data_IF_246374015288
#
_entry.id   IF_246374015288
#
_cell.length_a   1.000
_cell.length_b   1.000
_cell.length_c   1.000
_cell.angle_alpha   90.00
_cell.angle_beta   90.00
_cell.angle_gamma   90.00
#
_symmetry.space_group_name_H-M   'P 1'
#
loop_
_entity.id
_entity.type
_entity.pdbx_description
1 polymer ?
#
# COMPACT_ATOMS: atom_id res chain seq x y z
N UNK A 1 -13.57 -9.44 -12.62
CA UNK A 1 -13.43 -8.49 -11.65
C UNK A 1 -12.95 -8.85 -10.42
N UNK A 2 -12.81 -8.25 -9.97
CA UNK A 2 -12.49 -8.30 -8.05
C UNK A 2 -13.79 -8.26 -7.47
N UNK A 3 -13.53 -9.32 -6.30
CA UNK A 3 -14.72 -9.20 -5.52
C UNK A 3 -14.95 -7.73 -4.83
N UNK A 4 -13.75 -6.83 -4.47
CA UNK A 4 -13.52 -5.57 -4.03
C UNK A 4 -14.59 -4.73 -5.19
N UNK A 5 -14.03 -4.82 -6.22
CA UNK A 5 -14.57 -4.32 -7.30
C UNK A 5 -15.91 -4.21 -7.29
N UNK A 6 -16.94 -5.21 -7.28
CA UNK A 6 -18.05 -5.45 -7.45
C UNK A 6 -18.52 -5.03 -6.43
N UNK A 7 -17.88 -4.67 -4.69
CA UNK A 7 -18.45 -4.50 -3.65
C UNK A 7 -18.70 -2.91 -3.26
N UNK A 8 -17.21 -2.31 -4.31
CA UNK A 8 -17.52 -1.32 -4.33
C UNK A 8 -18.30 -0.34 -5.19
N UNK A 9 -18.85 -1.31 -6.29
CA UNK A 9 -20.03 -0.41 -7.41
C UNK A 9 -21.55 -1.04 -7.42
N UNK A 10 -21.67 -1.92 -6.35
CA UNK A 10 -22.74 -2.23 -5.72
C UNK A 10 -23.52 -1.53 -4.36
N UNK A 11 -21.94 -1.46 -3.52
CA UNK A 11 -22.58 -1.44 -2.25
C UNK A 11 -21.95 -0.18 -1.60
N UNK A 12 -20.61 0.41 -2.09
CA UNK A 12 -20.39 1.86 -1.54
C UNK A 12 -20.42 3.07 -2.13
N UNK A 13 -20.38 2.85 -3.23
CA UNK A 13 -20.41 4.13 -4.48
C UNK A 13 -21.96 4.45 -3.80
N UNK A 14 -23.01 3.64 -4.19
CA UNK A 14 -24.41 3.95 -3.56
C UNK A 14 -24.64 4.89 -2.50
N UNK A 15 -23.50 4.02 -1.25
CA UNK A 15 -23.65 4.57 0.08
C UNK A 15 -23.48 6.19 0.05
N UNK A 16 -22.47 6.04 -0.62
CA UNK A 16 -21.20 7.15 -0.52
C UNK A 16 -22.12 8.29 -1.15
N UNK A 17 -22.60 8.12 -1.87
CA UNK A 17 -23.21 8.97 -2.68
C UNK A 17 -24.69 9.59 -1.82
N UNK A 18 -25.43 8.53 -1.04
CA UNK A 18 -26.16 9.03 -0.19
C UNK A 18 -25.70 10.19 1.11
N UNK A 19 -24.61 9.36 1.98
CA UNK A 19 -24.14 9.95 3.05
C UNK A 19 -23.57 11.48 3.03
N UNK A 20 -23.04 11.68 1.24
CA UNK A 20 -22.18 13.16 1.48
C UNK A 20 -23.24 14.05 0.08
N UNK A 21 -24.20 13.41 -0.44
CA UNK A 21 -25.25 14.01 -1.11
C UNK A 21 -24.22 14.84 -1.95
N UNK A 22 -23.70 14.03 -2.71
CA UNK A 22 -23.29 14.33 -4.47
C UNK A 22 -23.93 14.21 -5.28
N UNK A 23 -23.70 15.29 -6.05
CA UNK A 23 -24.63 15.85 -7.36
C UNK A 23 -24.41 15.07 -8.66
N UNK A 24 -23.59 14.27 -8.80
CA UNK A 24 -23.45 13.61 -9.79
C UNK A 24 -22.58 12.37 -9.18
N UNK A 25 -22.92 11.29 -10.09
CA UNK A 25 -22.29 9.73 -9.77
C UNK A 25 -20.21 10.16 -9.66
N UNK A 26 -19.98 10.66 -11.07
CA UNK A 26 -18.65 11.20 -10.92
C UNK A 26 -17.77 11.59 -9.48
N UNK A 27 -18.77 12.80 -8.76
CA UNK A 27 -17.93 12.79 -7.36
C UNK A 27 -17.86 11.91 -6.62
N UNK A 28 -17.94 10.63 -6.53
CA UNK A 28 -17.90 9.83 -5.80
C UNK A 28 -16.58 9.36 -5.72
N UNK A 29 -16.00 9.43 -4.34
CA UNK A 29 -14.56 9.41 -4.20
C UNK A 29 -14.48 7.75 -4.49
N UNK A 30 -12.97 7.26 -5.39
CA UNK A 30 -12.96 5.82 -5.81
C UNK A 30 -11.41 5.93 -5.29
N UNK A 31 -10.60 4.81 -5.37
CA UNK A 31 -9.89 4.41 -5.25
C UNK A 31 -9.12 4.32 -6.52
N UNK A 32 -7.34 5.19 -6.92
CA UNK A 32 -7.02 5.17 -7.95
C UNK A 32 -5.55 4.62 -7.91
N UNK A 33 -5.18 3.83 -7.21
CA UNK A 33 -3.66 3.38 -7.11
C UNK A 33 -3.49 3.15 -5.65
N UNK A 34 -3.00 1.84 -5.64
CA UNK A 34 -2.05 1.60 -4.17
C UNK A 34 -0.69 1.45 -5.12
N UNK A 35 0.34 2.49 -3.94
CA UNK A 35 1.78 2.27 -3.80
C UNK A 35 1.96 1.70 -2.65
N UNK A 36 3.24 0.85 -3.29
CA UNK A 36 4.41 -0.15 -2.15
C UNK A 36 5.54 0.21 -2.04
N UNK A 37 6.20 0.88 -1.14
CA UNK A 37 7.64 0.87 -1.36
C UNK A 37 8.40 0.48 -0.09
N UNK A 38 9.56 0.36 -0.79
CA UNK A 38 10.25 -0.73 0.56
C UNK A 38 12.23 -0.10 0.39
N UNK A 39 12.09 0.64 1.33
CA UNK A 39 13.42 1.32 1.80
C UNK A 39 14.59 0.39 1.93
N UNK A 40 15.79 0.16 1.08
CA UNK A 40 16.80 -0.86 1.31
C UNK A 40 17.70 0.00 1.65
N UNK A 41 18.43 0.85 2.53
CA UNK A 41 19.56 1.40 2.91
C UNK A 41 20.80 0.68 2.95
N UNK A 42 20.77 -0.19 3.15
CA UNK A 42 21.66 -1.72 3.15
C UNK A 42 22.31 -2.20 2.04
N UNK A 43 21.39 -1.66 0.78
CA UNK A 43 21.83 -1.63 -0.67
C UNK A 43 23.05 -0.79 -1.03
N UNK A 44 23.93 -0.08 -0.25
CA UNK A 44 24.84 0.84 -0.80
C UNK A 44 25.95 -0.73 -0.54
N UNK A 45 25.76 -1.51 0.15
CA UNK A 45 27.24 -2.85 0.49
C UNK A 45 27.15 -3.96 -0.31
N UNK A 46 25.17 -4.18 -0.88
CA UNK A 46 25.33 -5.55 -1.84
C UNK A 46 24.29 -4.66 -2.69
N UNK A 47 24.45 -4.72 -3.94
CA UNK A 47 23.46 -4.53 -5.23
C UNK A 47 22.75 -5.76 -5.14
N UNK A 48 22.72 -6.88 -4.74
CA UNK A 48 21.82 -8.23 -4.94
C UNK A 48 21.03 -7.97 -3.70
N UNK A 49 20.71 -6.99 -2.55
CA UNK A 49 19.80 -6.80 -1.91
C UNK A 49 18.68 -5.95 -2.37
N UNK A 50 18.74 -5.87 -3.15
CA UNK A 50 17.89 -4.65 -4.40
C UNK A 50 16.65 -5.64 -5.17
N UNK A 51 17.95 -6.89 -5.58
CA UNK A 51 17.15 -7.61 -6.63
C UNK A 51 15.91 -8.46 -5.32
N UNK A 52 16.60 -8.91 -4.41
CA UNK A 52 15.31 -9.55 -3.75
C UNK A 52 14.72 -8.95 -3.08
N UNK A 53 14.95 -7.78 -2.77
CA UNK A 53 13.11 -6.86 -2.46
C UNK A 53 12.76 -6.85 -3.48
N UNK A 54 13.07 -6.40 -5.17
CA UNK A 54 12.18 -6.31 -6.23
C UNK A 54 11.72 -7.81 -6.10
N UNK A 55 12.34 -9.04 -5.87
CA UNK A 55 11.43 -10.45 -6.13
C UNK A 55 10.69 -11.04 -5.15
N UNK A 56 11.14 -10.47 -4.19
CA UNK A 56 9.69 -10.21 -2.58
C UNK A 56 8.46 -9.11 -3.05
N UNK A 57 8.74 -8.25 -3.68
CA UNK A 57 7.31 -7.01 -3.61
C UNK A 57 6.98 -7.61 -5.23
N UNK A 58 7.63 -8.23 -6.61
CA UNK A 58 6.87 -8.90 -7.41
C UNK A 58 6.48 -10.18 -6.63
N UNK A 59 6.43 -10.69 -5.56
CA UNK A 59 5.63 -12.13 -5.49
C UNK A 59 4.26 -11.66 -4.55
N UNK A 60 4.92 -10.62 -3.49
CA UNK A 60 3.56 -9.82 -2.88
C UNK A 60 2.47 -9.23 -3.84
N UNK A 61 2.80 -8.18 -4.75
CA UNK A 61 2.12 -7.49 -5.35
C UNK A 61 1.67 -8.52 -6.94
N UNK A 62 1.92 -9.18 -7.40
CA UNK A 62 1.64 -10.06 -8.83
C UNK A 62 2.23 -9.14 -9.88
N UNK A 63 3.04 -8.18 -9.31
CA UNK A 63 3.45 -6.89 -10.91
C UNK A 63 4.67 -6.81 -10.18
N UNK A 64 5.35 -6.73 -11.57
CA UNK A 64 7.12 -6.81 -11.61
C UNK A 64 7.42 -5.43 -11.01
N UNK A 65 7.98 -5.69 -9.66
CA UNK A 65 8.52 -3.97 -8.86
C UNK A 65 9.77 -3.19 -9.69
N UNK A 66 9.88 -1.71 -9.73
CA UNK A 66 10.92 -1.17 -9.81
C UNK A 66 11.94 -0.77 -8.86
N UNK A 67 13.20 -0.79 -9.03
CA UNK A 67 14.04 -0.40 -8.38
C UNK A 67 14.02 1.62 -8.04
N UNK A 68 14.03 1.70 -6.69
CA UNK A 68 14.00 3.30 -6.86
C UNK A 68 15.79 3.60 -6.66
N UNK A 69 15.53 5.13 -7.02
CA UNK A 69 17.33 5.80 -7.19
C UNK A 69 17.67 6.74 -6.62
N UNK A 70 18.59 6.97 -6.01
CA UNK A 70 19.30 8.29 -4.62
C UNK A 70 18.74 9.58 -6.07
N UNK A 71 18.46 10.52 -5.88
CA UNK A 71 17.97 11.65 -6.59
C UNK A 71 19.72 12.51 -6.44
N UNK A 72 20.05 12.38 -5.13
CA UNK A 72 21.45 13.09 -5.01
C UNK A 72 22.21 12.43 -3.93
N UNK A 73 23.52 12.99 -3.88
CA UNK A 73 24.51 12.43 -3.52
C UNK A 73 24.47 12.60 -2.15
N UNK A 74 24.61 12.07 -1.24
CA UNK A 74 24.76 12.54 0.70
C UNK A 74 26.11 11.93 1.24
N UNK A 75 27.37 12.56 1.39
CA UNK A 75 28.55 11.59 1.98
C UNK A 75 28.41 11.21 3.02
N UNK A 76 27.10 11.82 4.07
CA UNK A 76 26.91 10.99 5.64
C UNK A 76 26.29 9.63 5.11
N UNK A 77 25.29 9.83 4.30
CA UNK A 77 24.94 8.26 4.25
C UNK A 77 25.52 7.27 3.03
N UNK A 78 26.66 8.01 2.60
CA UNK A 78 27.83 7.12 1.60
C UNK A 78 26.81 6.82 0.16
N UNK A 79 26.21 8.04 0.00
CA UNK A 79 24.94 7.61 -1.20
C UNK A 79 25.36 8.79 -2.66
N UNK A 80 25.87 8.41 -3.93
CA UNK A 80 25.44 8.87 -4.83
C UNK A 80 24.31 8.43 -5.72
N UNK A 81 24.00 10.17 -6.45
CA UNK A 81 22.97 9.87 -7.27
C UNK A 81 22.91 9.15 -8.50
N UNK A 82 22.03 8.27 -8.54
CA UNK A 82 22.01 7.04 -9.75
C UNK A 82 21.91 5.77 -8.52
N UNK A 83 22.46 5.65 -7.51
CA UNK A 83 22.71 4.71 -6.42
C UNK A 83 21.08 3.79 -6.26
N UNK A 84 20.76 2.41 -6.43
CA UNK A 84 19.88 1.88 -6.07
C UNK A 84 19.13 2.05 -4.59
N UNK A 85 18.26 2.57 -3.95
CA UNK A 85 18.28 2.32 -2.46
C UNK A 85 17.04 1.56 -2.17
N UNK A 86 16.16 1.22 -3.04
CA UNK A 86 14.90 0.37 -2.81
C UNK A 86 13.85 -0.10 -3.95
N UNK A 87 13.03 -0.52 -3.78
CA UNK A 87 12.02 -0.63 -4.66
C UNK A 87 10.81 -0.35 -4.48
N UNK A 88 9.97 -0.08 -5.58
CA UNK A 88 8.19 0.23 -5.77
C UNK A 88 7.61 -0.53 -6.36
N UNK A 89 6.64 -0.42 -6.35
CA UNK A 89 4.96 -0.80 -6.98
C UNK A 89 4.16 -0.42 -6.97
N UNK A 90 3.30 0.25 -8.33
CA UNK A 90 2.23 0.87 -8.03
C UNK A 90 1.05 -0.17 -8.64
N UNK A 91 -0.24 -0.13 -7.99
CA UNK A 91 -1.21 -1.35 -8.26
C UNK A 91 -2.30 -0.58 -8.77
N UNK A 92 -2.78 -1.05 -9.80
CA UNK A 92 -4.11 -0.17 -10.81
C UNK A 92 -5.14 -1.23 -11.11
N UNK A 93 -6.44 -0.67 -11.29
CA UNK A 93 -7.52 -1.97 -11.31
C UNK A 93 -7.59 -3.33 -10.90
N UNK A 94 -7.93 -4.13 -10.96
CA UNK A 94 -8.35 -5.48 -10.72
C UNK A 94 -7.38 -5.42 -9.52
N UNK A 95 -5.71 -5.58 -9.87
CA UNK A 95 -4.68 -6.03 -9.17
C UNK A 95 -4.52 -4.74 -7.97
N UNK A 96 -5.13 -4.14 -8.19
CA UNK A 96 -5.30 -2.47 -6.99
C UNK A 96 -5.95 -3.85 -5.96
N UNK A 97 -7.41 -3.96 -6.26
CA UNK A 97 -8.63 -4.65 -5.64
C UNK A 97 -8.17 -5.92 -4.77
N UNK A 98 -7.72 -6.98 -5.59
CA UNK A 98 -6.96 -7.95 -5.45
C UNK A 98 -6.32 -7.75 -3.96
N UNK A 99 -5.15 -7.21 -4.45
CA UNK A 99 -3.77 -6.46 -3.28
C UNK A 99 -4.63 -6.02 -1.64
N UNK A 100 -5.46 -5.29 -2.72
CA UNK A 100 -6.47 -3.87 -1.07
C UNK A 100 -7.35 -5.56 -0.08
N UNK A 101 -7.64 -6.87 -0.87
CA UNK A 101 -8.48 -7.73 0.12
C UNK A 101 -7.72 -8.89 0.69
N UNK A 102 -6.73 -9.29 -0.01
CA UNK A 102 -5.53 -9.75 0.87
C UNK A 102 -5.21 -8.82 1.95
N UNK A 103 -4.91 -8.15 1.82
CA UNK A 103 -4.02 -7.56 2.93
C UNK A 103 -4.83 -7.16 4.37
N UNK A 104 -6.18 -6.69 3.94
CA UNK A 104 -6.72 -6.73 4.91
C UNK A 104 -7.23 -7.58 5.13
N UNK A 105 -7.74 -8.66 4.88
CA UNK A 105 -8.24 -9.93 5.26
C UNK A 105 -7.40 -11.54 5.54
N UNK A 106 -5.99 -11.15 4.89
CA UNK A 106 -5.15 -11.85 5.42
C UNK A 106 -3.45 -11.89 5.86
N UNK A 107 -3.43 -10.31 5.42
CA UNK A 107 -2.31 -10.05 5.87
C UNK A 107 -2.06 -9.21 7.03
N UNK A 108 -2.98 -8.30 7.89
CA UNK A 108 -3.08 -7.61 8.38
C UNK A 108 -3.42 -8.46 9.61
N UNK A 109 -4.32 -9.18 9.87
CA UNK A 109 -4.52 -10.16 10.85
C UNK A 109 -3.24 -10.97 11.38
N UNK A 110 -2.42 -11.29 10.75
CA UNK A 110 -1.16 -12.23 10.83
C UNK A 110 -0.09 -10.98 11.67
N UNK A 111 -0.51 -9.67 11.51
CA UNK A 111 0.38 -8.76 12.40
C UNK A 111 0.32 -9.41 13.83
N UNK A 112 1.23 -9.37 14.65
CA UNK A 112 1.31 -9.40 15.69
C UNK A 112 0.58 -8.24 16.61
N UNK A 113 0.06 -8.48 17.53
CA UNK A 113 -0.91 -7.46 18.44
C UNK A 113 -1.21 -6.94 17.71
N UNK A 114 -1.84 -7.50 16.61
CA UNK A 114 -3.19 -6.28 15.77
C UNK A 114 -4.04 -5.53 16.37
N UNK A 115 -4.28 -4.21 16.54
CA UNK A 115 -5.45 -3.86 16.93
C UNK A 115 -6.05 -3.08 16.22
N UNK A 116 -6.05 -2.93 14.87
CA UNK A 116 -6.61 -2.26 13.69
C UNK A 116 -5.36 -1.24 13.19
N UNK A 117 -5.92 -0.52 12.03
CA UNK A 117 -4.99 0.65 11.63
C UNK A 117 -5.09 2.03 12.21
N UNK A 118 -4.60 2.95 11.96
CA UNK A 118 -4.61 3.71 12.69
C UNK A 118 -5.63 4.72 11.62
N UNK A 119 -6.44 5.37 12.46
CA UNK A 119 -7.71 6.63 11.58
C UNK A 119 -7.04 7.93 11.30
N UNK A 120 -6.08 8.20 11.44
CA UNK A 120 -5.85 8.81 11.39
C UNK A 120 -4.54 9.49 10.69
N UNK A 121 -3.95 8.57 9.89
CA UNK A 121 -2.88 8.37 8.92
C UNK A 121 -3.10 9.08 7.34
N UNK A 122 -4.06 9.82 7.51
CA UNK A 122 -3.79 10.49 6.46
C UNK A 122 -3.38 11.74 6.26
N UNK A 123 -3.21 12.38 4.69
CA UNK A 123 -2.46 13.57 4.43
C UNK A 123 -3.29 14.59 4.41
N UNK A 124 -4.33 14.78 5.15
CA UNK A 124 -5.50 16.18 4.69
C UNK A 124 -6.48 16.33 3.15
N UNK A 125 -5.88 15.51 2.15
CA UNK A 125 -6.38 15.36 1.03
C UNK A 125 -6.82 13.48 0.54
N UNK A 126 -7.21 13.16 1.13
CA UNK A 126 -8.03 12.17 0.99
C UNK A 126 -6.90 10.73 0.63
N UNK A 127 -5.99 10.71 0.97
CA UNK A 127 -4.42 9.53 0.59
C UNK A 127 -4.54 9.37 1.97
N UNK A 128 -4.08 7.74 2.20
CA UNK A 128 -3.57 7.12 3.62
C UNK A 128 -2.91 6.23 3.45
N UNK A 129 -1.49 6.36 4.17
CA UNK A 129 -0.35 5.48 4.66
C UNK A 129 -0.35 4.72 5.58
N UNK A 130 0.10 3.70 5.20
CA UNK A 130 0.14 2.37 6.24
C UNK A 130 1.61 2.04 5.94
N UNK A 131 1.87 1.71 7.12
CA UNK A 131 3.93 1.35 7.46
C UNK A 131 3.51 -0.08 7.92
N UNK A 132 4.09 -0.76 7.73
CA UNK A 132 4.22 -2.48 8.23
C UNK A 132 5.66 -2.63 8.16
N UNK A 133 6.12 -2.86 9.54
CA UNK A 133 7.29 -3.37 10.17
C UNK A 133 7.99 -4.72 9.74
N UNK A 134 7.48 -5.96 8.73
CA UNK A 134 7.61 -7.08 8.71
C UNK A 134 6.88 -7.73 7.68
N UNK A 135 7.32 -7.94 6.42
CA UNK A 135 6.90 -8.03 5.11
C UNK A 135 6.21 -10.00 5.48
N UNK A 136 7.07 -10.66 6.18
CA UNK A 136 6.52 -12.21 6.71
C UNK A 136 4.87 -12.33 6.85
N UNK A 137 4.07 -10.98 7.00
CA UNK A 137 2.74 -11.14 7.50
C UNK A 137 1.82 -11.48 6.10
N UNK A 138 2.72 -11.22 4.64
CA UNK A 138 1.97 -12.01 3.59
C UNK A 138 2.64 -13.22 3.66
N UNK A 139 1.45 -14.47 3.29
CA UNK A 139 1.47 -15.59 2.50
C UNK A 139 2.61 -16.17 1.75
N UNK A 140 2.52 -15.34 1.03
CA UNK A 140 3.61 -15.66 -0.33
C UNK A 140 4.92 -15.61 -0.49
N UNK A 141 5.03 -15.13 0.83
CA UNK A 141 6.58 -15.05 1.59
C UNK A 141 7.21 -15.91 2.20
N UNK A 142 7.99 -16.91 1.91
CA UNK A 142 8.21 -18.52 2.54
C UNK A 142 9.48 -17.75 3.27
N UNK A 143 9.50 -18.00 4.98
CA UNK A 143 10.68 -17.33 6.14
C UNK A 143 12.16 -17.96 5.90
N UNK A 144 12.07 -18.99 5.34
CA UNK A 144 13.13 -19.59 5.07
C UNK A 144 14.19 -18.88 3.71
N UNK A 145 13.29 -18.41 3.08
CA UNK A 145 14.09 -17.72 1.70
C UNK A 145 14.30 -16.02 2.35
N UNK A 146 14.02 -15.94 3.17
CA UNK A 146 14.06 -14.12 3.53
C UNK A 146 15.61 -13.68 4.26
N UNK A 147 16.10 -12.79 3.96
CA UNK A 147 17.74 -12.78 4.76
C UNK A 147 17.62 -11.75 5.35
N UNK A 148 16.51 -10.74 5.35
CA UNK A 148 16.43 -9.48 6.50
C UNK A 148 14.99 -9.10 6.29
N UNK A 149 14.53 -9.09 7.48
CA UNK A 149 12.99 -8.55 7.57
C UNK A 149 13.15 -7.09 7.85
N UNK A 150 11.84 -7.18 6.65
CA UNK A 150 11.92 -5.30 5.97
C UNK A 150 10.51 -4.61 6.45
N UNK A 151 10.53 -3.72 6.61
CA UNK A 151 9.21 -2.71 6.62
C UNK A 151 8.83 -2.11 5.22
N UNK A 152 8.14 -2.16 5.04
CA UNK A 152 7.26 -1.58 3.69
C UNK A 152 6.19 -0.28 4.26
N UNK A 153 6.09 0.81 3.49
CA UNK A 153 4.78 1.69 3.08
C UNK A 153 4.13 1.35 1.58
N UNK A 154 2.75 1.16 2.67
CA UNK A 154 1.64 1.03 1.66
C UNK A 154 0.83 2.07 1.94
N UNK A 155 0.60 3.13 0.51
CA UNK A 155 0.34 4.28 0.17
C UNK A 155 -1.12 3.82 -0.58
N UNK A 156 -2.40 3.84 -0.27
CA UNK A 156 -3.81 3.92 -0.49
C UNK A 156 -4.09 5.43 -1.27
N UNK A 157 -4.33 5.90 -2.39
CA UNK A 157 -4.50 7.00 -3.14
C UNK A 157 -5.63 6.79 -3.76
N UNK A 158 -6.77 8.08 -3.51
CA UNK A 158 -7.70 8.17 -3.66
C UNK A 158 -8.03 9.43 -4.32
N UNK A 159 -9.70 9.44 -4.88
CA UNK A 159 -10.01 10.83 -5.60
C UNK A 159 -10.80 11.56 -4.76
N UNK A 160 -10.70 11.18 -3.12
CA UNK A 160 -11.70 11.89 -2.19
C UNK A 160 -10.99 13.44 -2.11
N UNK A 161 -12.04 14.55 -1.55
CA UNK A 161 -11.38 15.51 -1.89
C UNK A 161 -10.93 15.78 -0.07
N UNK A 162 -11.14 15.22 0.58
CA UNK A 162 -10.89 14.94 2.26
C UNK A 162 -10.62 14.07 3.05
N UNK A 163 -10.27 14.18 3.70
CA UNK A 163 -9.99 12.96 4.86
C UNK A 163 -11.28 12.09 5.10
N UNK A 164 -12.37 12.61 5.46
CA UNK A 164 -14.02 11.89 5.95
C UNK A 164 -14.06 10.83 5.04
N UNK A 165 -14.62 11.64 3.79
CA UNK A 165 -14.64 10.94 2.54
C UNK A 165 -13.78 9.53 2.50
N UNK A 166 -12.46 9.91 2.23
CA UNK A 166 -11.50 8.77 2.24
C UNK A 166 -11.31 7.81 3.42
N UNK A 167 -11.46 8.23 4.61
CA UNK A 167 -11.76 7.04 5.49
C UNK A 167 -13.39 6.35 5.40
N UNK A 168 -14.52 7.28 4.95
CA UNK A 168 -15.22 6.31 4.70
C UNK A 168 -15.91 5.48 3.09
N UNK A 169 -14.85 5.66 2.31
CA UNK A 169 -14.86 4.77 1.55
C UNK A 169 -13.71 3.76 2.04
N UNK A 170 -12.54 3.76 2.75
CA UNK A 170 -11.99 2.83 2.85
C UNK A 170 -12.67 1.69 3.96
N UNK A 171 -13.79 2.05 4.89
CA UNK A 171 -13.25 1.69 5.80
C UNK A 171 -15.36 0.98 5.65
N UNK A 172 -15.86 1.50 4.41
CA UNK A 172 -16.50 0.81 4.04
C UNK A 172 -15.80 -0.39 2.78
N UNK A 173 -15.21 -0.34 2.51
CA UNK A 173 -14.03 -1.30 1.41
C UNK A 173 -13.73 -2.31 2.77
N UNK A 174 -13.43 -2.41 3.95
CA UNK A 174 -12.94 -3.32 4.54
C UNK A 174 -12.31 -2.77 5.40
N UNK A 175 -11.59 -1.91 5.42
CA UNK A 175 -9.73 -1.28 6.43
C UNK A 175 -10.67 -1.65 8.01
N UNK A 176 -10.09 -2.50 8.58
CA UNK A 176 -9.50 -2.49 9.72
C UNK A 176 -9.39 -1.51 10.90
N UNK A 177 -10.27 0.10 10.35
CA UNK A 177 -9.39 0.88 11.61
C UNK A 177 -9.69 0.62 12.88
N UNK A 178 -8.70 1.04 13.74
CA UNK A 178 -8.44 1.10 15.71
C UNK A 178 -9.81 2.08 15.91
N UNK A 179 -10.73 1.47 17.16
CA UNK A 179 -11.29 1.99 17.69
C UNK A 179 -10.79 3.55 18.76
#
# INVERSE_FOLDING_TARGET
>A
MSRLSELYKNEVAPALMAKFNYKSPMQIPKLDKIVINVGAGDAKESAKVIDEVIDELTLISGQKAVPTYAKKSVANFKLRAGMKIGAKVTLRGDKMYEFMDRLFNFALPRVRDFKGINPDAFDGRGNYALGLKEQLIFPEIEYDKVEKIRGMDIVFVTTAVNDEEARELLARMGAPFSK
#
